data_IF_944802656540
#
_entry.id   IF_944802656540
#
_cell.length_a   1.000
_cell.length_b   1.000
_cell.length_c   1.000
_cell.angle_alpha   90.00
_cell.angle_beta   90.00
_cell.angle_gamma   90.00
#
_symmetry.space_group_name_H-M   'P 1'
#
loop_
_entity.id
_entity.type
_entity.pdbx_description
1 polymer ?
#
# COMPACT_ATOMS: atom_id res chain seq x y z
N UNK A 1 -3.09 58.58 13.12
CA UNK A 1 -1.90 57.62 14.01
C UNK A 1 -2.69 56.93 13.02
N UNK A 2 -2.23 56.32 12.20
CA UNK A 2 -2.17 54.97 11.06
C UNK A 2 -1.97 53.47 11.86
N UNK A 3 -2.53 53.08 11.75
CA UNK A 3 -2.19 51.41 12.17
C UNK A 3 -1.52 50.49 11.25
N UNK A 4 -0.43 50.25 11.04
CA UNK A 4 0.28 49.47 9.82
C UNK A 4 -0.03 48.37 10.25
N UNK A 5 -0.87 47.22 9.82
CA UNK A 5 -1.48 46.00 9.81
C UNK A 5 0.03 45.12 8.89
N UNK A 6 0.99 44.84 9.20
CA UNK A 6 1.96 43.80 8.71
C UNK A 6 1.22 42.74 8.56
N UNK A 7 0.85 42.10 7.27
CA UNK A 7 0.74 41.03 7.32
C UNK A 7 1.64 39.91 6.57
N UNK A 8 2.67 39.54 7.23
CA UNK A 8 3.42 38.33 7.45
C UNK A 8 2.72 37.17 6.61
N UNK A 9 2.99 36.95 5.06
CA UNK A 9 2.72 36.68 3.94
C UNK A 9 3.68 35.32 4.15
N UNK A 10 3.51 34.20 4.51
CA UNK A 10 4.70 32.99 4.63
C UNK A 10 4.69 32.57 3.30
N UNK A 11 5.24 33.09 2.29
CA UNK A 11 5.04 32.46 1.10
C UNK A 11 5.94 31.09 1.26
N UNK A 12 5.47 29.74 1.39
CA UNK A 12 5.82 28.51 1.20
C UNK A 12 6.09 28.28 -0.27
N UNK A 13 7.11 28.51 -0.48
CA UNK A 13 7.70 27.90 -1.60
C UNK A 13 7.50 26.28 -2.07
N UNK A 14 6.19 26.05 -3.03
CA UNK A 14 5.82 24.87 -4.42
C UNK A 14 6.43 24.23 -4.77
N UNK A 15 7.23 23.20 -4.70
CA UNK A 15 7.21 22.05 -5.47
C UNK A 15 6.79 21.11 -5.25
N UNK A 16 5.44 20.66 -5.43
CA UNK A 16 4.94 19.81 -5.20
C UNK A 16 4.28 18.62 -6.30
N UNK A 17 4.86 17.63 -5.59
CA UNK A 17 4.49 16.49 -6.48
C UNK A 17 2.65 16.14 -6.95
N UNK A 18 2.28 15.10 -8.03
CA UNK A 18 1.20 15.46 -7.96
C UNK A 18 -0.32 14.75 -7.13
N UNK A 19 0.60 14.03 -6.11
CA UNK A 19 -0.69 13.91 -5.06
C UNK A 19 -0.97 15.20 -3.69
N UNK A 20 -0.30 16.47 -3.85
CA UNK A 20 -0.78 17.27 -3.46
C UNK A 20 -1.93 18.00 -4.33
N UNK A 21 -1.80 17.40 -5.77
CA UNK A 21 -3.20 18.07 -6.69
C UNK A 21 -4.65 17.21 -6.13
N UNK A 22 -4.77 16.06 -5.78
CA UNK A 22 -5.39 15.57 -5.63
C UNK A 22 -6.04 16.43 -4.15
N UNK A 23 -4.96 16.30 -2.75
CA UNK A 23 -5.74 16.55 -1.53
C UNK A 23 -6.06 18.10 -1.98
N UNK A 24 -5.69 19.09 -2.83
CA UNK A 24 -5.77 20.74 -3.06
C UNK A 24 -7.01 20.53 -3.52
N UNK A 25 -8.13 19.65 -4.51
CA UNK A 25 -8.91 20.02 -4.96
C UNK A 25 -10.35 18.93 -4.31
N UNK A 26 -9.58 18.46 -2.80
CA UNK A 26 -10.88 17.62 -1.98
C UNK A 26 -11.50 19.09 -0.99
N UNK A 27 -12.27 19.10 -1.45
CA UNK A 27 -13.06 20.30 -0.74
C UNK A 27 -14.01 20.05 0.82
N UNK A 28 -13.66 18.28 0.81
CA UNK A 28 -13.57 17.85 2.36
C UNK A 28 -12.62 17.39 3.24
N UNK A 29 -11.09 17.85 2.32
CA UNK A 29 -10.06 17.27 3.15
C UNK A 29 -9.80 18.37 4.42
N UNK A 30 -9.25 17.48 5.16
CA UNK A 30 -8.96 17.77 6.67
C UNK A 30 -7.65 17.50 7.25
N UNK A 31 -7.04 18.27 7.64
CA UNK A 31 -5.22 18.13 7.92
C UNK A 31 -5.30 17.44 9.78
N UNK A 32 -4.99 16.58 10.12
CA UNK A 32 -5.10 15.61 11.22
C UNK A 32 -3.14 16.06 11.77
N UNK A 33 -3.38 16.46 13.01
CA UNK A 33 -1.82 16.70 14.13
C UNK A 33 -2.20 14.86 13.64
N UNK A 34 -0.44 14.46 13.82
CA UNK A 34 0.41 13.46 14.32
C UNK A 34 1.03 13.99 14.97
N UNK A 35 1.51 12.87 16.36
CA UNK A 35 2.63 13.69 17.60
C UNK A 35 3.53 12.20 17.16
N UNK A 36 4.86 12.33 16.81
CA UNK A 36 5.89 11.48 16.98
C UNK A 36 5.69 11.13 15.12
N UNK A 37 6.93 10.34 14.69
CA UNK A 37 7.13 10.18 13.62
C UNK A 37 6.82 8.95 13.84
N UNK A 38 6.66 8.26 12.22
CA UNK A 38 6.48 6.79 11.72
C UNK A 38 6.90 6.18 10.64
N UNK A 39 7.13 5.14 10.44
CA UNK A 39 8.39 3.94 9.42
C UNK A 39 6.88 3.16 9.39
N UNK A 40 5.70 3.04 9.65
CA UNK A 40 4.95 1.78 9.74
C UNK A 40 3.82 2.25 9.66
N UNK A 41 2.87 1.68 8.42
CA UNK A 41 1.49 2.23 8.43
C UNK A 41 0.14 0.93 8.39
N UNK A 42 -0.99 0.95 9.55
CA UNK A 42 -1.75 -0.10 9.84
C UNK A 42 -2.69 1.01 9.59
N UNK A 43 -3.95 0.53 8.41
CA UNK A 43 -5.05 0.80 7.79
C UNK A 43 -5.77 -0.20 7.92
N UNK A 44 -7.15 0.06 8.34
CA UNK A 44 -8.25 -0.67 8.80
C UNK A 44 -9.52 0.02 8.35
N UNK A 45 -10.93 -1.16 8.37
CA UNK A 45 -11.98 -0.14 8.01
C UNK A 45 -13.11 -0.08 6.82
N UNK A 46 -12.11 -0.20 5.65
CA UNK A 46 -12.86 -0.08 4.38
C UNK A 46 -12.58 1.83 4.35
N UNK A 47 -10.92 1.93 4.58
CA UNK A 47 -10.80 3.44 4.16
C UNK A 47 -10.17 3.18 2.54
N UNK A 48 -9.84 4.67 1.47
CA UNK A 48 -9.34 4.66 0.79
C UNK A 48 -7.90 5.13 1.02
N UNK A 49 -6.40 4.44 0.90
CA UNK A 49 -5.50 5.55 1.49
C UNK A 49 -4.58 5.80 0.26
N UNK A 50 -3.64 6.92 0.10
CA UNK A 50 -3.31 7.54 -0.46
C UNK A 50 -1.86 7.68 0.02
N UNK A 51 -0.39 7.37 -0.51
CA UNK A 51 0.50 7.22 -0.17
C UNK A 51 1.77 8.47 -1.38
N UNK A 52 2.28 9.20 -0.24
CA UNK A 52 3.39 9.80 -1.43
C UNK A 52 4.53 10.09 -0.70
N UNK A 53 5.53 9.77 -1.10
CA UNK A 53 7.15 9.46 -0.33
C UNK A 53 7.17 11.20 -0.51
N UNK A 54 8.08 11.79 0.79
CA UNK A 54 8.19 13.00 0.60
C UNK A 54 9.35 13.82 2.04
N UNK A 55 9.56 14.96 1.84
CA UNK A 55 10.62 14.90 3.16
C UNK A 55 9.85 15.47 4.45
N UNK A 56 8.37 16.02 4.33
CA UNK A 56 7.46 16.19 5.39
C UNK A 56 6.74 15.20 5.65
N UNK A 57 6.26 14.66 6.80
CA UNK A 57 4.90 13.65 7.06
C UNK A 57 3.79 14.88 7.45
N UNK A 58 2.64 14.12 7.01
CA UNK A 58 1.50 14.42 6.98
C UNK A 58 0.60 13.32 6.80
N UNK A 59 -1.02 13.82 7.51
CA UNK A 59 -2.02 13.19 7.62
C UNK A 59 -3.08 14.00 6.68
N UNK A 60 -4.23 13.45 6.28
CA UNK A 60 -4.98 14.60 5.58
C UNK A 60 -6.01 13.24 5.73
N UNK A 61 -7.22 13.39 6.20
CA UNK A 61 -8.84 13.08 5.95
C UNK A 61 -9.78 13.26 5.36
N UNK A 62 -10.23 12.56 4.54
CA UNK A 62 -11.83 13.45 3.51
C UNK A 62 -12.65 11.90 3.90
N UNK A 63 -14.01 12.41 3.94
CA UNK A 63 -15.56 12.07 4.21
C UNK A 63 -16.39 12.21 3.16
N UNK A 64 -17.21 11.42 2.87
CA UNK A 64 -18.73 12.65 2.25
C UNK A 64 -19.55 13.22 3.15
N UNK A 65 -18.93 13.38 4.25
CA UNK A 65 -20.03 14.19 5.46
C UNK A 65 -18.68 14.20 6.56
N UNK A 66 -18.62 15.45 7.21
CA UNK A 66 -18.15 15.62 8.49
C UNK A 66 -18.03 14.74 9.19
N UNK A 67 -19.68 14.29 9.93
CA UNK A 67 -19.53 12.93 11.04
C UNK A 67 -18.40 11.81 10.42
N UNK A 68 -18.61 11.45 9.46
CA UNK A 68 -17.92 10.66 9.04
C UNK A 68 -16.09 10.78 8.93
N UNK A 69 -15.71 12.00 8.80
CA UNK A 69 -14.53 12.37 8.94
C UNK A 69 -14.00 12.19 10.42
N UNK A 70 -14.71 12.63 11.53
CA UNK A 70 -14.55 12.45 12.66
C UNK A 70 -14.80 10.79 13.37
N UNK A 71 -14.89 10.36 12.66
CA UNK A 71 -15.03 8.46 12.93
C UNK A 71 -13.96 8.23 12.34
N UNK A 72 -13.08 8.72 11.25
CA UNK A 72 -11.50 8.45 11.03
C UNK A 72 -10.58 8.61 12.44
N UNK A 73 -10.13 8.00 12.73
CA UNK A 73 -8.97 7.33 13.78
C UNK A 73 -7.19 7.77 13.07
N UNK A 74 -6.66 8.54 13.30
CA UNK A 74 -5.37 8.59 13.13
C UNK A 74 -3.88 8.66 14.37
N UNK A 75 -3.97 7.79 14.94
CA UNK A 75 -2.69 7.69 16.05
C UNK A 75 -1.67 7.12 15.58
N UNK A 76 -0.34 7.68 16.37
CA UNK A 76 1.20 7.39 15.72
C UNK A 76 1.51 6.69 17.20
N UNK A 77 1.63 4.84 17.18
CA UNK A 77 2.16 4.78 18.50
C UNK A 77 3.37 3.56 18.39
N UNK A 78 4.72 3.46 18.60
CA UNK A 78 5.72 2.54 18.44
C UNK A 78 6.31 2.82 16.67
N UNK A 79 6.33 4.24 16.18
CA UNK A 79 6.63 4.27 15.04
C UNK A 79 5.62 3.73 13.93
N UNK A 80 4.24 3.52 14.64
CA UNK A 80 3.24 3.23 13.54
C UNK A 80 1.82 3.82 13.51
N UNK A 81 1.66 4.52 12.13
CA UNK A 81 0.26 5.56 11.91
C UNK A 81 -0.66 4.56 12.08
N UNK A 82 -1.88 4.49 12.97
CA UNK A 82 -2.59 3.93 12.95
C UNK A 82 -3.79 4.13 12.42
N UNK A 83 -4.57 3.90 11.47
CA UNK A 83 -5.51 4.34 10.44
C UNK A 83 -6.68 3.33 10.33
N UNK A 84 -7.57 4.25 11.24
CA UNK A 84 -9.17 3.33 11.37
C UNK A 84 -10.36 4.03 11.55
N UNK A 85 -11.52 3.53 10.92
CA UNK A 85 -13.02 4.12 11.27
C UNK A 85 -13.79 3.48 12.70
N UNK A 86 -13.96 4.16 13.35
CA UNK A 86 -14.96 3.85 14.42
C UNK A 86 -16.36 4.70 14.52
N UNK A 87 -17.45 3.72 14.21
CA UNK A 87 -18.93 3.80 13.77
C UNK A 87 -19.25 4.45 15.18
N UNK A 88 -20.23 5.28 15.22
CA UNK A 88 -20.95 5.75 16.62
C UNK A 88 -21.81 5.02 16.65
N UNK A 89 -22.31 4.53 15.45
CA UNK A 89 -24.04 3.82 15.33
C UNK A 89 -23.91 2.78 14.05
N UNK A 90 -24.37 1.44 14.79
CA UNK A 90 -24.52 0.39 13.67
C UNK A 90 -24.84 0.80 12.16
N UNK A 91 -25.95 1.40 12.18
CA UNK A 91 -26.90 2.23 11.01
C UNK A 91 -25.75 2.92 10.17
N UNK A 92 -24.68 3.84 10.57
CA UNK A 92 -23.67 4.26 9.83
C UNK A 92 -23.21 3.21 9.13
N UNK A 93 -22.93 1.74 9.23
CA UNK A 93 -21.84 1.02 8.89
C UNK A 93 -22.33 0.71 7.20
N UNK A 94 -23.58 0.82 6.76
CA UNK A 94 -24.06 0.49 5.53
C UNK A 94 -23.90 1.34 4.83
N UNK A 95 -23.48 3.20 5.37
CA UNK A 95 -23.78 4.05 4.19
C UNK A 95 -22.33 4.13 3.40
N UNK A 96 -22.50 4.49 2.26
CA UNK A 96 -21.41 5.23 1.68
C UNK A 96 -20.77 6.34 2.32
N UNK A 97 -19.61 6.13 2.70
CA UNK A 97 -18.60 6.99 3.44
C UNK A 97 -18.15 7.96 2.50
N UNK A 98 -17.25 6.68 1.70
CA UNK A 98 -16.07 7.69 1.00
C UNK A 98 -15.27 8.16 1.56
N UNK A 99 -14.42 7.36 2.66
CA UNK A 99 -13.44 7.82 3.48
C UNK A 99 -11.86 7.50 3.23
N UNK A 100 -11.78 8.79 2.95
CA UNK A 100 -10.40 8.81 2.28
C UNK A 100 -9.29 9.56 3.43
N UNK A 101 -7.89 8.47 3.26
CA UNK A 101 -6.73 9.28 4.15
C UNK A 101 -5.23 9.57 3.25
N UNK A 102 -4.70 10.61 3.27
CA UNK A 102 -4.01 10.75 2.36
C UNK A 102 -2.54 11.23 3.56
N UNK A 103 -2.02 10.36 3.41
CA UNK A 103 -0.46 10.04 3.99
C UNK A 103 0.97 10.46 2.94
N UNK A 104 1.32 11.40 3.34
CA UNK A 104 2.64 12.08 3.34
C UNK A 104 4.01 11.49 4.31
N UNK A 105 4.63 10.54 3.48
CA UNK A 105 5.89 9.83 4.78
C UNK A 105 7.26 10.24 4.18
N UNK A 106 8.05 10.17 5.36
CA UNK A 106 9.67 9.77 4.82
C UNK A 106 10.07 9.06 4.46
N UNK A 107 10.46 7.89 5.32
CA UNK A 107 10.74 6.44 5.05
C UNK A 107 9.59 5.27 5.84
N UNK A 108 9.09 4.54 4.83
CA UNK A 108 8.20 3.58 5.06
C UNK A 108 8.79 1.70 5.03
N UNK A 109 8.80 1.25 6.35
CA UNK A 109 9.22 -0.12 5.99
C UNK A 109 7.86 -1.54 6.13
N UNK A 110 7.32 -1.08 6.43
CA UNK A 110 5.44 -1.39 6.16
C UNK A 110 4.21 -0.68 6.11
N UNK A 111 3.00 -1.41 5.36
CA UNK A 111 2.01 -1.56 5.17
C UNK A 111 1.18 -2.11 5.40
N UNK A 112 0.08 -2.37 6.52
CA UNK A 112 -0.72 -3.28 6.70
C UNK A 112 -1.81 -2.96 6.69
N UNK A 113 -2.56 -3.24 5.62
CA UNK A 113 -3.46 -3.47 5.24
C UNK A 113 -4.99 -4.38 5.55
N UNK A 114 -5.97 -4.11 6.23
CA UNK A 114 -6.63 -4.76 6.06
C UNK A 114 -8.60 -4.34 5.97
N UNK A 115 -9.38 -5.45 6.15
CA UNK A 115 -10.87 -5.47 6.36
C UNK A 115 -11.04 -5.34 4.35
N UNK A 116 -11.63 -4.28 4.19
CA UNK A 116 -11.75 -3.71 2.95
C UNK A 116 -11.12 -2.18 2.41
N UNK A 117 -9.83 -2.31 2.47
CA UNK A 117 -9.15 -0.48 2.49
C UNK A 117 -8.09 -0.69 1.24
N UNK A 118 -8.29 -0.54 0.44
CA UNK A 118 -7.43 0.27 -0.94
C UNK A 118 -6.41 1.09 -0.44
N UNK A 119 -5.12 0.52 -1.03
CA UNK A 119 -3.86 1.58 -0.94
C UNK A 119 -3.39 1.96 -2.45
N UNK A 120 -2.85 3.38 -2.62
CA UNK A 120 -2.80 3.69 -3.75
C UNK A 120 -1.40 4.52 -3.47
N UNK A 121 -0.66 4.34 -4.00
CA UNK A 121 0.69 5.03 -4.33
C UNK A 121 0.79 6.39 -5.52
N UNK A 122 1.11 7.40 -5.21
CA UNK A 122 1.18 8.50 -6.40
C UNK A 122 3.27 8.53 -5.95
N UNK A 123 3.33 8.69 -7.40
CA UNK A 123 5.18 8.10 -7.45
C UNK A 123 5.80 6.65 -7.64
N UNK A 124 6.49 6.49 -6.42
CA UNK A 124 7.95 5.85 -6.24
C UNK A 124 8.12 5.75 -5.01
N UNK A 125 7.85 4.23 -4.18
CA UNK A 125 8.40 4.06 -2.87
C UNK A 125 10.00 4.05 -2.94
N UNK A 126 10.98 4.71 -2.65
CA UNK A 126 11.93 4.35 -2.34
C UNK A 126 12.84 4.35 -1.49
N UNK A 127 12.80 2.99 -0.82
CA UNK A 127 13.88 2.61 0.35
C UNK A 127 14.72 1.23 0.41
N UNK A 128 14.84 1.24 1.76
CA UNK A 128 16.33 -0.43 1.69
C UNK A 128 14.97 -1.65 1.66
N UNK A 129 14.21 -1.69 2.39
CA UNK A 129 12.98 -2.77 2.64
C UNK A 129 11.33 -2.55 3.04
N UNK A 130 10.31 -3.04 2.42
CA UNK A 130 9.45 -2.50 2.41
C UNK A 130 8.92 -4.44 2.65
N UNK A 131 7.80 -3.98 3.62
CA UNK A 131 7.00 -5.38 3.69
C UNK A 131 5.38 -4.53 3.45
N UNK A 132 4.39 -5.18 2.60
CA UNK A 132 3.16 -5.21 2.06
C UNK A 132 2.57 -6.42 3.11
N UNK A 133 1.63 -6.01 3.48
CA UNK A 133 0.54 -7.30 4.27
C UNK A 133 -0.67 -6.74 3.99
N UNK A 134 -1.41 -7.52 3.28
CA UNK A 134 -2.92 -7.45 3.16
C UNK A 134 -3.84 -8.68 3.44
N UNK A 135 -4.90 -8.66 3.50
CA UNK A 135 -5.84 -8.99 4.66
C UNK A 135 -7.52 -8.43 4.01
N UNK A 136 -7.91 -9.92 4.54
CA UNK A 136 -9.54 -9.57 3.81
C UNK A 136 -9.85 -9.43 2.79
N UNK A 137 -9.97 -8.12 2.26
CA UNK A 137 -10.15 -7.84 0.80
C UNK A 137 -10.04 -6.37 0.23
N UNK A 138 -8.74 -6.32 0.62
CA UNK A 138 -7.41 -5.00 0.70
C UNK A 138 -7.31 -5.14 -0.38
N UNK A 139 -6.81 -3.75 -1.30
CA UNK A 139 -5.63 -3.86 -2.53
C UNK A 139 -4.57 -2.55 -2.12
N UNK A 140 -3.58 -3.02 -3.18
CA UNK A 140 -2.46 -1.86 -3.18
C UNK A 140 -1.91 -1.75 -4.72
N UNK A 141 -1.83 -0.84 -4.84
CA UNK A 141 -1.23 -0.12 -6.17
C UNK A 141 -0.15 0.73 -6.02
N UNK A 142 0.75 0.08 -6.82
CA UNK A 142 1.71 1.12 -6.65
C UNK A 142 3.45 0.90 -7.26
N UNK A 143 4.29 1.88 -7.15
CA UNK A 143 5.54 1.58 -7.68
C UNK A 143 6.55 1.66 -6.73
N UNK A 144 7.46 0.80 -6.84
CA UNK A 144 8.99 0.53 -5.61
C UNK A 144 10.04 1.10 -6.48
N UNK A 145 10.76 0.76 -5.66
CA UNK A 145 12.39 1.03 -5.75
C UNK A 145 12.94 0.85 -4.53
N UNK A 146 13.31 -1.09 -4.15
CA UNK A 146 14.17 -1.45 -2.95
C UNK A 146 14.91 -2.60 -3.30
N UNK A 147 15.47 -2.77 -2.23
CA UNK A 147 16.76 -3.43 -1.95
C UNK A 147 16.00 -5.13 -1.93
N UNK A 148 14.92 -5.18 -0.70
CA UNK A 148 13.98 -6.00 -0.07
C UNK A 148 12.60 -5.63 -0.06
N UNK A 149 12.00 -6.75 -0.82
CA UNK A 149 10.49 -6.64 -0.95
C UNK A 149 9.58 -7.69 -0.22
N UNK A 150 8.90 -7.65 0.79
CA UNK A 150 8.13 -8.76 1.40
C UNK A 150 6.70 -8.70 0.84
N UNK A 151 5.76 -9.70 0.65
CA UNK A 151 4.55 -9.50 0.08
C UNK A 151 3.57 -10.69 1.20
N UNK A 152 2.85 -10.44 2.06
CA UNK A 152 2.14 -11.34 2.66
C UNK A 152 0.49 -11.31 2.33
N UNK A 153 -0.17 -11.99 1.73
CA UNK A 153 -1.46 -11.96 0.88
C UNK A 153 -2.03 -12.62 1.64
N UNK A 154 -3.47 -12.43 2.47
CA UNK A 154 -4.31 -13.31 2.77
C UNK A 154 -5.69 -13.06 2.26
N UNK A 155 -7.17 -13.59 1.84
CA UNK A 155 -8.44 -13.77 2.08
C UNK A 155 -8.45 -13.78 0.54
N UNK A 156 -8.92 -11.88 -0.36
CA UNK A 156 -9.32 -12.05 -0.97
C UNK A 156 -8.45 -10.87 -1.52
N UNK A 157 -7.11 -10.58 -1.56
CA UNK A 157 -6.60 -9.13 -1.37
C UNK A 157 -5.57 -9.26 -2.79
N UNK A 158 -5.59 -8.64 -3.29
CA UNK A 158 -4.98 -8.13 -4.89
C UNK A 158 -3.93 -7.18 -4.76
N UNK A 159 -2.63 -7.18 -5.27
CA UNK A 159 -1.42 -6.51 -5.29
C UNK A 159 -1.04 -6.16 -6.48
N UNK A 160 -1.55 -4.67 -7.40
CA UNK A 160 -0.60 -4.42 -8.43
C UNK A 160 0.63 -3.15 -8.72
N UNK A 161 1.78 -4.33 -8.47
CA UNK A 161 3.05 -3.18 -8.47
C UNK A 161 3.83 -3.91 -9.50
N UNK A 162 4.90 -2.43 -9.84
CA UNK A 162 5.84 -2.28 -10.49
C UNK A 162 7.00 -1.47 -10.01
N UNK A 163 8.15 -1.48 -10.88
CA UNK A 163 9.32 -1.16 -10.52
C UNK A 163 10.35 -2.23 -10.48
N UNK A 164 11.54 -1.82 -9.38
CA UNK A 164 12.38 -2.90 -9.28
C UNK A 164 12.81 -3.03 -8.10
N UNK A 165 13.08 -4.32 -7.53
CA UNK A 165 13.60 -4.93 -5.97
C UNK A 165 14.70 -6.11 -6.69
N UNK A 166 15.50 -5.84 -5.53
CA UNK A 166 16.80 -6.93 -6.16
C UNK A 166 16.23 -8.23 -5.06
N UNK A 167 15.23 -8.55 -4.32
CA UNK A 167 14.68 -9.57 -3.63
C UNK A 167 13.30 -9.40 -3.20
N UNK A 168 13.11 -10.44 -3.96
CA UNK A 168 11.51 -10.39 -3.73
C UNK A 168 11.25 -11.68 -2.77
N UNK A 169 10.20 -11.74 -1.46
CA UNK A 169 9.54 -12.54 -0.99
C UNK A 169 8.30 -12.62 -1.25
N UNK A 170 7.40 -13.70 -1.70
CA UNK A 170 5.62 -13.69 -1.48
C UNK A 170 5.18 -14.66 -1.46
N UNK A 171 4.47 -14.42 -0.46
CA UNK A 171 3.53 -15.89 0.42
C UNK A 171 1.95 -15.14 -0.04
N UNK A 172 1.13 -15.80 -0.49
CA UNK A 172 0.01 -15.51 -1.13
C UNK A 172 -0.71 -16.26 -0.74
N UNK A 173 -2.11 -16.64 -0.07
CA UNK A 173 -3.04 -17.75 0.64
C UNK A 173 -4.28 -16.97 0.08
N UNK A 174 -5.42 -18.06 0.18
CA UNK A 174 -6.56 -17.63 0.11
C UNK A 174 -6.97 -17.30 -1.95
N UNK A 175 -7.84 -16.34 -2.36
CA UNK A 175 -7.94 -16.21 -3.57
C UNK A 175 -7.42 -14.67 -3.67
N UNK A 176 -5.74 -14.60 -3.48
CA UNK A 176 -5.11 -13.36 -3.39
C UNK A 176 -4.41 -12.94 -4.53
N UNK A 177 -4.05 -12.10 -5.28
CA UNK A 177 -3.41 -11.84 -6.58
C UNK A 177 -2.25 -11.43 -6.66
N UNK A 178 -1.12 -11.62 -6.80
CA UNK A 178 0.21 -10.45 -7.31
C UNK A 178 0.00 -10.32 -8.74
N UNK A 179 -0.34 -9.01 -9.08
CA UNK A 179 0.27 -8.76 -10.90
C UNK A 179 1.55 -8.02 -10.48
N UNK A 180 2.73 -8.25 -10.89
CA UNK A 180 4.22 -7.88 -10.74
C UNK A 180 4.68 -8.27 -12.03
N UNK A 181 4.14 -8.55 -13.23
CA UNK A 181 5.34 -8.55 -14.43
C UNK A 181 5.53 -7.15 -14.38
N UNK A 182 5.45 -6.09 -14.13
CA UNK A 182 6.33 -4.33 -14.35
C UNK A 182 6.98 -4.57 -12.76
N UNK A 183 7.32 -5.24 -11.88
CA UNK A 183 8.17 -5.49 -10.87
C UNK A 183 9.43 -6.00 -11.62
N UNK A 184 10.68 -5.65 -11.63
CA UNK A 184 12.11 -6.54 -11.89
C UNK A 184 12.57 -6.87 -10.72
N UNK A 185 13.35 -8.39 -10.56
CA UNK A 185 13.74 -8.58 -9.46
C UNK A 185 15.20 -9.81 -10.37
N UNK A 186 15.95 -9.66 -9.37
CA UNK A 186 16.78 -10.43 -9.41
C UNK A 186 16.60 -12.14 -8.89
N UNK A 187 16.11 -12.32 -7.48
CA UNK A 187 15.75 -13.36 -7.13
C UNK A 187 14.43 -13.07 -5.93
N UNK A 188 13.85 -14.03 -6.69
CA UNK A 188 12.25 -13.91 -6.16
C UNK A 188 12.08 -15.51 -5.54
N UNK A 189 11.31 -15.63 -3.95
CA UNK A 189 10.74 -16.57 -3.43
C UNK A 189 8.89 -16.44 -3.42
N UNK A 190 8.51 -17.13 -4.03
CA UNK A 190 6.94 -17.23 -4.33
C UNK A 190 6.26 -18.17 -3.77
N UNK A 191 5.52 -18.24 -2.63
CA UNK A 191 4.43 -19.31 -2.11
C UNK A 191 2.84 -18.93 -3.11
N UNK A 192 2.51 -19.72 -3.43
CA UNK A 192 1.10 -19.44 -3.83
C UNK A 192 0.30 -20.26 -3.19
N UNK A 193 -0.92 -20.59 -2.16
CA UNK A 193 -1.64 -21.55 -2.08
C UNK A 193 -3.18 -21.40 -2.02
N UNK A 194 -3.89 -22.16 -2.05
CA UNK A 194 -5.55 -22.25 -2.05
C UNK A 194 -6.09 -21.64 -3.58
N UNK A 195 -6.21 -20.78 -4.02
CA UNK A 195 -6.47 -20.41 -5.45
C UNK A 195 -6.01 -19.23 -5.59
N UNK A 196 -4.90 -18.89 -5.65
CA UNK A 196 -3.73 -17.12 -5.38
C UNK A 196 -2.58 -17.40 -6.79
N UNK A 197 -2.91 -16.56 -7.70
CA UNK A 197 -1.89 -16.24 -8.50
C UNK A 197 -0.82 -15.52 -8.18
N UNK A 198 0.51 -15.68 -8.43
CA UNK A 198 1.47 -15.12 -8.69
C UNK A 198 2.71 -14.25 -10.07
N UNK A 199 2.29 -13.69 -10.44
CA UNK A 199 3.07 -13.09 -12.01
C UNK A 199 4.25 -12.17 -11.69
N UNK A 200 5.46 -12.42 -11.81
CA UNK A 200 6.55 -11.68 -11.40
C UNK A 200 7.55 -11.89 -12.77
N UNK A 201 8.55 -10.67 -12.70
CA UNK A 201 9.60 -10.58 -14.02
C UNK A 201 10.46 -11.11 -12.82
N UNK A 202 11.70 -12.57 -13.08
CA UNK A 202 12.59 -12.46 -12.44
C UNK A 202 13.91 -12.87 -13.11
N UNK A 203 15.21 -12.41 -12.83
CA UNK A 203 15.92 -12.12 -13.52
C UNK A 203 17.49 -13.34 -13.57
N UNK A 204 17.78 -13.72 -12.38
CA UNK A 204 18.17 -15.08 -11.60
C UNK A 204 18.06 -15.78 -10.95
N UNK A 205 17.59 -16.32 -10.35
CA UNK A 205 16.96 -16.94 -9.53
C UNK A 205 15.28 -17.18 -8.68
N UNK A 206 14.64 -18.23 -9.12
CA UNK A 206 13.10 -18.22 -8.84
C UNK A 206 13.43 -19.50 -7.52
N UNK A 207 12.33 -19.49 -6.57
CA UNK A 207 12.06 -20.46 -5.78
C UNK A 207 10.63 -20.41 -5.92
N UNK A 208 9.64 -21.72 -6.50
CA UNK A 208 8.50 -21.49 -6.58
C UNK A 208 8.13 -22.78 -5.87
N UNK A 209 6.46 -22.26 -5.56
CA UNK A 209 5.98 -23.05 -4.09
C UNK A 209 4.60 -22.94 -4.53
N UNK A 210 4.29 -23.49 -5.49
CA UNK A 210 2.56 -23.71 -5.56
C UNK A 210 1.68 -25.11 -5.10
N UNK A 211 0.77 -24.91 -4.60
CA UNK A 211 -0.48 -25.90 -3.81
C UNK A 211 -1.93 -25.33 -3.93
N UNK A 212 -2.76 -26.30 -4.09
CA UNK A 212 -4.55 -25.93 -4.54
C UNK A 212 -4.40 -25.51 -5.39
N UNK A 213 -5.06 -24.62 -6.04
CA UNK A 213 -5.25 -24.15 -7.18
C UNK A 213 -4.82 -23.10 -7.47
N UNK A 214 -3.51 -22.49 -7.26
CA UNK A 214 -2.77 -21.66 -7.41
C UNK A 214 -1.56 -22.01 -8.64
N UNK A 215 -1.44 -20.68 -9.52
CA UNK A 215 -0.36 -20.33 -10.24
C UNK A 215 0.54 -19.56 -10.42
N UNK A 216 1.64 -20.07 -10.21
CA UNK A 216 3.00 -19.10 -10.35
C UNK A 216 3.63 -18.77 -11.64
N UNK A 217 3.13 -17.55 -12.56
CA UNK A 217 3.97 -17.09 -13.26
C UNK A 217 4.67 -16.04 -13.63
N UNK A 218 6.17 -16.63 -14.43
CA UNK A 218 7.00 -15.78 -14.01
C UNK A 218 7.78 -15.48 -15.82
N UNK A 219 8.49 -13.84 -16.00
CA UNK A 219 8.87 -13.60 -16.99
C UNK A 219 10.42 -13.55 -16.98
N UNK A 220 11.16 -13.13 -17.87
CA UNK A 220 12.67 -12.95 -17.65
C UNK A 220 13.68 -13.83 -17.68
N UNK A 221 15.09 -14.48 -17.47
CA UNK A 221 16.07 -15.18 -17.43
C UNK A 221 16.13 -15.72 -16.32
N UNK A 222 15.52 -15.65 -14.97
CA UNK A 222 15.55 -16.24 -14.15
C UNK A 222 15.47 -18.11 -14.29
N UNK A 223 16.39 -18.45 -13.76
CA UNK A 223 16.49 -20.02 -13.27
C UNK A 223 15.64 -20.31 -12.13
N UNK A 224 15.30 -21.67 -12.86
CA UNK A 224 13.92 -22.15 -11.30
C UNK A 224 15.34 -23.16 -10.49
N UNK A 225 15.42 -22.72 -9.29
CA UNK A 225 16.53 -23.03 -8.35
C UNK A 225 15.64 -24.21 -7.56
N UNK A 226 14.66 -23.73 -7.26
CA UNK A 226 13.62 -25.16 -6.16
C UNK A 226 11.90 -24.56 -6.74
N UNK A 227 11.58 -25.76 -7.16
CA UNK A 227 10.15 -25.87 -7.35
C UNK A 227 9.63 -27.14 -6.50
N UNK A 228 8.24 -26.89 -6.01
CA UNK A 228 7.05 -27.75 -5.70
C UNK A 228 6.00 -27.38 -6.30
N UNK A 229 5.37 -28.29 -6.51
CA UNK A 229 3.84 -27.75 -7.08
C UNK A 229 2.66 -29.20 -6.43
N UNK A 230 1.79 -29.35 -5.81
CA UNK A 230 0.80 -30.35 -5.62
C UNK A 230 -0.83 -29.72 -6.13
N UNK A 231 -1.53 -30.49 -6.04
CA UNK A 231 -3.17 -30.49 -6.39
C UNK A 231 -3.18 -29.67 -7.96
N UNK A 232 -3.89 -29.03 -8.22
CA UNK A 232 -4.10 -28.68 -9.53
C UNK A 232 -3.16 -27.12 -9.81
N UNK A 233 -2.17 -27.02 -9.11
CA UNK A 233 -1.01 -25.66 -8.59
C UNK A 233 0.03 -25.78 -10.41
N UNK A 234 0.26 -24.94 -10.90
CA UNK A 234 1.14 -24.49 -11.78
C UNK A 234 2.28 -23.19 -11.64
N UNK A 235 3.21 -23.91 -12.20
CA UNK A 235 4.35 -22.91 -12.39
C UNK A 235 5.33 -22.79 -14.00
N UNK A 236 4.91 -21.94 -14.42
CA UNK A 236 4.87 -21.33 -15.70
C UNK A 236 5.89 -20.25 -16.59
N UNK A 237 6.70 -20.15 -17.17
CA UNK A 237 7.75 -19.01 -17.72
C UNK A 237 6.46 -18.63 -18.99
N UNK A 238 6.76 -17.22 -18.93
CA UNK A 238 5.73 -16.58 -19.92
C UNK A 238 6.77 -15.97 -20.77
N UNK A 239 6.11 -15.65 -22.59
CA UNK A 239 6.94 -14.79 -23.16
C UNK A 239 6.97 -13.14 -22.82
#
# INVERSE_FOLDING_TARGET
MKKIMLSLIIACSFMAVTAQKEIVNDPNAEVRTITGSFDKIKISGGIDLFLTQSDQEAVVVSASQDKFKEGIKTVVENNTLKIYYFADKALDILKNKKLRVYVSFKNLELVDASGASDVQVAGVITVSSLTLSLSGASDFKGAVKVSNLKMDLSGASDVTIKGIANTVSIESSGASDVKGYELVTDVCSAKASGSSDVSITVNKELNANASGSSDISYKGDGVIKDMHTSGSSSVSKRS
#
